data_IF_217570046777
#
_entry.id   IF_217570046777
#
_cell.length_a   1.000
_cell.length_b   1.000
_cell.length_c   1.000
_cell.angle_alpha   90.00
_cell.angle_beta   90.00
_cell.angle_gamma   90.00
#
_symmetry.space_group_name_H-M   'P 1'
#
loop_
_entity.id
_entity.type
_entity.pdbx_description
1 polymer ?
#
# COMPACT_ATOMS: atom_id res chain seq x y z
N UNK A 1 -52.51 4.29 43.41
CA UNK A 1 -52.01 3.88 44.84
C UNK A 1 -50.26 3.62 43.93
N UNK A 2 -49.71 4.77 43.93
CA UNK A 2 -48.43 4.90 45.14
C UNK A 2 -47.31 3.78 44.93
N UNK A 3 -46.14 4.03 45.15
CA UNK A 3 -45.39 5.04 45.52
C UNK A 3 -43.64 4.96 45.02
N UNK A 4 -42.70 6.43 45.11
CA UNK A 4 -41.60 6.54 44.91
C UNK A 4 -41.33 6.54 46.31
N UNK A 5 -39.89 5.49 46.73
CA UNK A 5 -38.58 5.96 47.65
C UNK A 5 -37.47 6.22 47.19
N UNK A 6 -36.55 6.66 46.86
CA UNK A 6 -35.78 7.40 47.61
C UNK A 6 -34.38 7.36 47.78
N UNK A 7 -33.42 7.72 47.51
CA UNK A 7 -32.02 8.18 48.74
C UNK A 7 -31.46 6.86 49.47
N UNK A 8 -30.52 6.24 49.31
CA UNK A 8 -29.35 6.37 50.35
C UNK A 8 -28.01 6.28 50.29
N UNK A 9 -27.76 7.13 50.44
CA UNK A 9 -25.92 7.77 50.57
C UNK A 9 -25.51 6.80 51.28
N UNK A 10 -24.26 5.94 51.48
CA UNK A 10 -23.13 5.64 51.80
C UNK A 10 -21.75 6.39 51.33
N UNK A 11 -21.63 7.79 52.23
CA UNK A 11 -20.11 7.41 52.56
C UNK A 11 -19.72 6.12 52.98
N UNK A 12 -18.56 6.09 52.85
CA UNK A 12 -17.40 5.50 53.51
C UNK A 12 -15.81 5.34 52.20
N UNK A 13 -15.05 6.48 52.81
CA UNK A 13 -13.32 6.50 52.29
C UNK A 13 -12.61 5.03 52.87
N UNK A 14 -12.07 4.58 51.63
CA UNK A 14 -11.03 4.26 52.33
C UNK A 14 -10.11 4.01 51.30
N UNK A 15 -7.98 4.35 51.22
CA UNK A 15 -7.58 4.60 50.39
C UNK A 15 -7.60 3.45 49.29
N UNK A 16 -7.04 3.14 47.82
CA UNK A 16 -6.37 2.27 47.29
C UNK A 16 -5.84 3.55 45.44
N UNK A 17 -4.59 3.40 45.82
CA UNK A 17 -3.82 3.39 44.51
C UNK A 17 -3.68 4.27 44.07
N UNK A 18 -2.73 5.31 44.43
CA UNK A 18 -1.78 5.58 43.41
C UNK A 18 -1.70 4.86 41.62
N UNK A 19 -2.79 5.81 41.01
CA UNK A 19 -2.62 5.14 39.67
C UNK A 19 -0.97 5.88 38.87
N UNK A 20 -0.38 5.25 38.74
CA UNK A 20 0.54 5.23 38.02
C UNK A 20 0.09 5.34 36.64
N UNK A 21 -0.12 6.81 35.81
CA UNK A 21 -0.59 7.20 34.49
C UNK A 21 0.75 6.84 33.54
N UNK A 22 0.62 5.20 33.46
CA UNK A 22 1.32 4.88 32.01
C UNK A 22 1.45 5.33 30.91
N UNK A 23 2.07 6.75 30.54
CA UNK A 23 1.67 7.26 29.46
C UNK A 23 2.14 6.45 28.01
N UNK A 24 0.86 5.56 27.55
CA UNK A 24 1.34 4.63 26.35
C UNK A 24 1.88 5.80 25.04
N UNK A 25 2.87 5.98 25.12
CA UNK A 25 3.23 6.60 23.52
C UNK A 25 2.96 5.98 22.68
N UNK A 26 2.09 6.24 22.15
CA UNK A 26 1.51 5.65 20.82
C UNK A 26 2.49 6.42 19.93
N UNK A 27 3.39 5.41 19.59
CA UNK A 27 3.89 6.01 18.45
C UNK A 27 3.04 6.11 16.94
N UNK A 28 2.67 7.50 16.98
CA UNK A 28 1.93 8.25 15.93
C UNK A 28 3.01 7.95 14.45
N UNK A 29 2.86 6.68 13.62
CA UNK A 29 3.43 6.67 12.42
C UNK A 29 3.04 7.60 11.28
N UNK A 30 3.02 8.71 12.20
CA UNK A 30 2.93 9.71 10.66
C UNK A 30 3.47 9.42 9.47
N UNK A 31 2.53 9.02 8.04
CA UNK A 31 2.77 8.95 7.13
C UNK A 31 3.03 9.99 6.50
N UNK A 32 4.47 10.07 6.26
CA UNK A 32 4.90 11.71 5.57
C UNK A 32 3.85 11.77 4.53
N UNK A 33 3.18 12.38 4.29
CA UNK A 33 2.16 13.25 3.30
C UNK A 33 3.08 14.01 2.54
N UNK A 34 3.72 14.05 0.42
CA UNK A 34 3.73 14.17 0.34
C UNK A 34 3.06 15.67 -0.19
N UNK A 35 3.96 16.51 -0.97
CA UNK A 35 3.32 17.62 -2.00
C UNK A 35 3.32 16.89 -2.92
N UNK A 36 2.29 17.82 -3.74
CA UNK A 36 2.11 17.52 -4.92
C UNK A 36 3.47 17.46 -6.03
N UNK A 37 4.07 18.56 -5.98
CA UNK A 37 5.27 18.15 -6.57
C UNK A 37 6.00 16.73 -6.20
N UNK A 38 6.60 16.66 -5.19
CA UNK A 38 7.25 15.03 -4.60
C UNK A 38 6.18 14.00 -5.36
N UNK A 39 4.78 14.13 -4.90
CA UNK A 39 3.71 13.13 -5.55
C UNK A 39 4.64 12.73 -7.01
N UNK A 40 4.24 14.50 -7.79
CA UNK A 40 4.34 14.28 -9.26
C UNK A 40 5.42 13.41 -9.50
N UNK A 41 6.81 13.95 -8.52
CA UNK A 41 7.92 13.22 -9.32
C UNK A 41 8.01 11.67 -8.99
N UNK A 42 7.70 11.13 -8.34
CA UNK A 42 7.45 9.56 -7.90
C UNK A 42 6.54 9.04 -8.59
N UNK A 43 5.43 9.40 -8.90
CA UNK A 43 4.38 8.85 -9.56
C UNK A 43 5.62 8.96 -11.46
N UNK A 44 6.40 10.21 -11.96
CA UNK A 44 6.57 10.30 -12.87
C UNK A 44 7.99 8.97 -13.27
N UNK A 45 8.55 9.20 -11.64
CA UNK A 45 9.90 7.84 -11.65
C UNK A 45 9.40 6.48 -12.21
N UNK A 46 8.04 6.41 -11.67
CA UNK A 46 7.43 4.99 -11.47
C UNK A 46 6.93 4.88 -12.74
N UNK A 47 6.52 5.43 -13.32
CA UNK A 47 5.68 5.53 -14.90
C UNK A 47 6.63 5.12 -16.23
N UNK A 48 8.17 5.84 -15.58
CA UNK A 48 9.18 5.94 -16.31
C UNK A 48 9.69 4.56 -16.72
N UNK A 49 10.04 3.69 -15.37
CA UNK A 49 10.24 2.35 -15.05
C UNK A 49 8.71 1.96 -16.34
N UNK A 50 7.73 1.76 -15.50
CA UNK A 50 6.98 1.12 -16.85
C UNK A 50 6.91 1.44 -18.05
N UNK A 51 7.56 2.42 -18.87
CA UNK A 51 7.92 2.91 -19.91
C UNK A 51 9.03 2.26 -20.67
N UNK A 52 10.19 1.69 -20.06
CA UNK A 52 11.35 1.30 -19.79
C UNK A 52 11.26 -0.19 -20.13
N UNK A 53 10.47 -1.18 -19.15
CA UNK A 53 9.85 -2.48 -19.47
C UNK A 53 9.08 -2.58 -20.68
N UNK A 54 8.39 -1.78 -21.41
CA UNK A 54 7.67 -2.08 -22.46
C UNK A 54 8.20 -2.56 -24.03
N UNK A 55 9.80 -1.47 -23.45
CA UNK A 55 10.77 -1.93 -24.47
C UNK A 55 11.35 -2.92 -24.89
N UNK A 56 11.07 -3.79 -23.76
CA UNK A 56 11.48 -5.08 -23.81
C UNK A 56 10.41 -6.06 -24.12
N UNK A 57 9.31 -6.02 -23.03
CA UNK A 57 7.97 -6.56 -22.82
C UNK A 57 6.76 -6.93 -24.42
N UNK A 58 6.26 -5.52 -24.70
CA UNK A 58 5.71 -4.79 -25.87
C UNK A 58 6.21 -4.52 -27.35
N UNK A 59 7.71 -4.85 -27.53
CA UNK A 59 8.20 -4.56 -28.37
C UNK A 59 8.21 -5.11 -29.37
N UNK A 60 8.15 -5.43 -30.53
CA UNK A 60 7.76 -6.14 -32.03
C UNK A 60 9.08 -6.48 -32.27
N UNK A 61 9.07 -8.05 -32.23
CA UNK A 61 10.90 -8.96 -32.12
C UNK A 61 11.74 -8.40 -31.69
N UNK A 62 11.14 -8.18 -30.30
CA UNK A 62 12.41 -8.15 -29.11
C UNK A 62 13.18 -9.16 -28.96
N UNK A 63 14.57 -8.57 -28.79
CA UNK A 63 15.88 -9.12 -29.19
C UNK A 63 16.33 -10.55 -27.47
N UNK A 64 15.31 -9.58 -26.27
CA UNK A 64 15.44 -9.91 -24.60
C UNK A 64 15.46 -11.64 -24.38
N UNK A 65 16.20 -11.59 -23.85
CA UNK A 65 16.19 -13.09 -23.29
C UNK A 65 14.95 -13.05 -22.61
N UNK A 66 14.58 -14.95 -22.28
CA UNK A 66 13.72 -14.76 -21.01
C UNK A 66 14.15 -14.10 -19.46
N UNK A 67 15.27 -13.90 -19.59
CA UNK A 67 15.64 -13.63 -17.99
C UNK A 67 15.11 -12.06 -18.32
N UNK A 68 15.76 -11.31 -19.07
CA UNK A 68 15.49 -10.18 -19.27
C UNK A 68 14.41 -9.30 -19.49
N UNK A 69 13.09 -10.00 -20.18
CA UNK A 69 11.91 -10.50 -19.84
C UNK A 69 11.21 -10.58 -18.63
N UNK A 70 11.41 -11.50 -17.93
CA UNK A 70 11.10 -11.67 -16.15
C UNK A 70 11.59 -10.35 -15.36
N UNK A 71 12.82 -9.92 -15.58
CA UNK A 71 13.52 -8.79 -14.97
C UNK A 71 12.25 -7.86 -15.61
N UNK A 72 11.98 -7.28 -16.82
CA UNK A 72 11.15 -6.20 -16.98
C UNK A 72 9.61 -6.31 -16.52
N UNK A 73 9.18 -7.56 -16.09
CA UNK A 73 7.93 -8.18 -15.50
C UNK A 73 8.07 -7.67 -14.28
N UNK A 74 8.89 -8.57 -13.66
CA UNK A 74 9.00 -7.89 -12.33
C UNK A 74 8.92 -6.59 -11.87
N UNK A 75 9.92 -5.35 -12.79
CA UNK A 75 10.00 -4.30 -12.57
C UNK A 75 8.79 -3.23 -12.61
N UNK A 76 7.85 -4.15 -13.36
CA UNK A 76 6.66 -3.18 -13.68
C UNK A 76 5.77 -3.69 -13.19
N UNK A 77 5.45 -4.68 -12.51
CA UNK A 77 4.51 -5.14 -11.46
C UNK A 77 4.89 -4.35 -9.96
N UNK A 78 6.35 -4.46 -9.66
CA UNK A 78 6.96 -3.64 -8.29
C UNK A 78 6.57 -2.01 -8.47
N UNK A 79 6.62 -1.29 -10.13
CA UNK A 79 6.65 0.03 -9.96
C UNK A 79 4.65 0.96 -10.02
N UNK A 80 3.91 -1.01 -10.41
CA UNK A 80 2.90 -0.41 -10.26
C UNK A 80 2.08 -0.48 -8.77
N UNK A 81 3.20 -1.70 -7.62
CA UNK A 81 2.73 -1.43 -6.31
C UNK A 81 3.20 -0.16 -5.36
N UNK A 82 4.42 0.37 -5.90
CA UNK A 82 4.87 1.56 -5.43
C UNK A 82 3.66 2.79 -5.97
N UNK A 83 3.31 2.69 -7.26
CA UNK A 83 2.29 4.34 -7.59
C UNK A 83 0.95 3.17 -6.68
N UNK A 84 0.67 2.48 -6.67
CA UNK A 84 -0.52 2.15 -5.65
C UNK A 84 -0.42 2.61 -4.52
N UNK A 85 0.75 2.40 -3.45
CA UNK A 85 0.82 2.66 -2.16
C UNK A 85 1.07 3.59 -2.08
N UNK A 86 1.73 4.86 -3.11
CA UNK A 86 1.77 6.27 -2.56
C UNK A 86 0.54 6.71 -2.39
N UNK A 87 -0.21 6.81 -3.79
CA UNK A 87 -1.61 7.05 -4.25
C UNK A 87 -2.28 6.74 -3.04
N UNK A 88 -2.25 5.54 -2.21
CA UNK A 88 -3.47 5.79 -1.55
C UNK A 88 -2.83 6.23 0.12
N UNK A 89 -1.78 6.54 0.25
CA UNK A 89 -0.64 7.57 1.46
C UNK A 89 -1.65 8.53 1.25
N UNK A 90 -1.30 9.10 -0.08
CA UNK A 90 -1.67 10.82 -0.47
C UNK A 90 -2.79 11.13 -1.40
N UNK A 91 -3.93 10.31 -0.47
CA UNK A 91 -5.40 9.97 -1.93
C UNK A 91 -6.52 12.09 -1.99
N UNK A 92 -5.22 12.87 -1.35
CA UNK A 92 -5.99 14.33 -1.50
C UNK A 92 -5.20 14.81 -1.86
N UNK A 93 -4.04 14.17 -2.73
CA UNK A 93 -3.08 15.15 -3.70
C UNK A 93 -4.09 14.79 -5.52
N UNK A 94 -4.13 15.40 -6.42
CA UNK A 94 -4.27 15.47 -7.65
C UNK A 94 -4.09 14.17 -8.29
N UNK A 95 -4.85 13.46 -8.38
CA UNK A 95 -4.81 12.18 -9.68
C UNK A 95 -4.36 10.64 -8.69
N UNK A 96 -4.17 11.22 -7.29
CA UNK A 96 -3.99 9.91 -6.35
C UNK A 96 -5.15 9.12 -6.70
N UNK A 97 -6.15 9.63 -6.63
CA UNK A 97 -7.41 7.85 -6.60
C UNK A 97 -7.04 7.50 -7.62
N UNK A 98 -6.68 8.16 -9.18
CA UNK A 98 -6.93 7.48 -10.62
C UNK A 98 -5.79 6.53 -10.62
N UNK A 99 -4.31 7.04 -10.03
CA UNK A 99 -3.31 6.57 -9.97
C UNK A 99 -3.56 5.23 -8.95
N UNK A 100 -4.43 5.58 -8.33
CA UNK A 100 -4.53 3.97 -6.84
C UNK A 100 -5.24 3.43 -8.01
N UNK A 101 -6.87 3.94 -8.78
CA UNK A 101 -7.14 2.58 -9.43
C UNK A 101 -6.87 2.20 -10.39
N UNK A 102 -6.11 3.10 -11.17
CA UNK A 102 -5.23 1.94 -12.27
C UNK A 102 -4.44 0.97 -12.10
N UNK A 103 -3.47 1.13 -10.76
CA UNK A 103 -2.40 0.39 -10.46
C UNK A 103 -2.97 -0.45 -9.87
N UNK A 104 -3.96 -0.25 -9.29
CA UNK A 104 -5.02 -1.45 -8.65
C UNK A 104 -5.52 -2.69 -9.66
N UNK A 105 -6.08 -1.83 -10.75
CA UNK A 105 -6.55 -2.79 -12.08
C UNK A 105 -5.70 -3.72 -12.86
N UNK A 106 -4.38 -2.92 -12.86
CA UNK A 106 -3.39 -3.83 -12.96
C UNK A 106 -2.84 -4.54 -12.98
N UNK A 107 -2.44 -4.57 -11.20
CA UNK A 107 -2.33 -5.44 -10.44
C UNK A 107 -2.89 -6.95 -10.04
N UNK A 108 -3.92 -6.46 -10.01
CA UNK A 108 -5.05 -7.08 -10.46
C UNK A 108 -4.91 -8.27 -11.60
N UNK A 109 -4.92 -7.84 -12.77
CA UNK A 109 -5.09 -8.53 -14.12
C UNK A 109 -4.17 -9.41 -14.09
N UNK A 110 -2.78 -8.56 -14.17
CA UNK A 110 -1.71 -9.79 -14.16
C UNK A 110 -1.70 -10.82 -12.75
N UNK A 111 -2.19 -10.57 -11.35
CA UNK A 111 -2.47 -11.79 -10.63
C UNK A 111 -2.96 -12.63 -11.62
N UNK A 112 -4.63 -12.04 -11.64
CA UNK A 112 -5.19 -13.11 -12.65
C UNK A 112 -4.93 -14.20 -13.56
N UNK A 113 -3.74 -13.24 -14.79
CA UNK A 113 -3.02 -13.81 -15.57
C UNK A 113 -2.23 -14.72 -14.89
N UNK A 114 -1.16 -14.68 -14.18
CA UNK A 114 -0.45 -15.76 -13.71
C UNK A 114 -0.85 -17.02 -13.10
N UNK A 115 -2.33 -16.80 -12.39
CA UNK A 115 -2.86 -17.68 -11.51
C UNK A 115 -3.63 -18.75 -12.61
N UNK A 116 -4.17 -18.21 -13.53
CA UNK A 116 -4.67 -18.66 -15.10
C UNK A 116 -3.34 -19.55 -15.87
N UNK A 117 -2.24 -19.61 -15.81
CA UNK A 117 -0.66 -19.96 -16.28
C UNK A 117 -0.56 -20.75 -14.98
N UNK A 118 -1.24 -21.08 -14.25
CA UNK A 118 -0.59 -22.18 -13.07
C UNK A 118 0.64 -21.71 -12.28
N UNK A 119 0.78 -20.27 -12.35
CA UNK A 119 2.05 -19.29 -11.98
C UNK A 119 1.74 -18.98 -10.32
N UNK A 120 2.35 -18.76 -10.12
CA UNK A 120 2.49 -17.53 -8.51
C UNK A 120 3.61 -16.15 -8.60
N UNK A 121 3.28 -14.96 -8.75
CA UNK A 121 4.02 -13.94 -8.57
C UNK A 121 5.35 -14.14 -7.62
N UNK A 122 5.53 -14.61 -6.83
CA UNK A 122 6.38 -14.17 -5.82
C UNK A 122 7.29 -15.31 -6.03
N UNK A 123 7.06 -16.70 -6.67
CA UNK A 123 8.14 -17.70 -7.38
C UNK A 123 8.30 -16.84 -8.72
N UNK A 124 7.81 -15.73 -9.60
CA UNK A 124 8.18 -15.80 -10.74
C UNK A 124 9.06 -14.60 -10.59
N UNK A 125 9.00 -14.12 -9.95
CA UNK A 125 9.85 -12.46 -9.49
C UNK A 125 10.93 -13.26 -8.31
N UNK A 126 11.00 -14.30 -8.06
CA UNK A 126 12.16 -14.72 -7.00
C UNK A 126 13.32 -14.18 -7.58
N UNK A 127 14.15 -13.58 -7.20
CA UNK A 127 15.68 -13.02 -6.94
C UNK A 127 16.16 -14.32 -7.75
N UNK A 128 16.38 -15.23 -7.99
CA UNK A 128 17.13 -16.61 -8.07
C UNK A 128 16.64 -17.10 -9.37
N UNK A 129 16.34 -16.08 -10.39
CA UNK A 129 17.15 -16.44 -11.85
C UNK A 129 18.64 -16.46 -12.28
N UNK A 130 19.35 -17.47 -11.51
CA UNK A 130 20.54 -17.10 -12.02
C UNK A 130 21.13 -17.49 -13.14
#
# INVERSE_FOLDING_TARGET
MQSRKIFQNCWFTLLCSAAAIAHAETVQLSVQKLSQAEYNQKIQQYTDQVNLSKTILDAEGSSATAQEQTQAFCTRLNAYRQILKISQENATLEMANLMQFAAQHYLQQQQESLQSSGLNESAFCSTDSK
#
